data_IF_961362846525
#
_entry.id   IF_961362846525
#
_cell.length_a   1.000
_cell.length_b   1.000
_cell.length_c   1.000
_cell.angle_alpha   90.00
_cell.angle_beta   90.00
_cell.angle_gamma   90.00
#
_symmetry.space_group_name_H-M   'P 1'
#
loop_
_entity.id
_entity.type
_entity.pdbx_description
1 polymer ?
#
# COMPACT_ATOMS: atom_id res chain seq x y z
N UNK A 1 38.59 -13.44 52.84
CA UNK A 1 38.13 -13.18 51.14
C UNK A 1 36.91 -13.62 51.74
N UNK A 2 35.66 -12.69 51.25
CA UNK A 2 34.46 -13.10 52.26
C UNK A 2 33.80 -13.28 50.39
N UNK A 3 32.94 -14.98 50.45
CA UNK A 3 32.75 -15.35 49.86
C UNK A 3 31.32 -14.51 49.29
N UNK A 4 31.18 -13.82 48.13
CA UNK A 4 30.14 -12.92 47.85
C UNK A 4 28.95 -14.23 47.17
N UNK A 5 28.35 -14.83 48.10
CA UNK A 5 27.29 -15.86 47.84
C UNK A 5 26.15 -14.79 47.29
N UNK A 6 25.95 -14.88 45.76
CA UNK A 6 24.78 -14.38 44.55
C UNK A 6 23.92 -15.62 44.62
N UNK A 7 23.11 -15.61 45.82
CA UNK A 7 22.16 -16.24 45.62
C UNK A 7 21.18 -16.41 44.21
N UNK A 8 20.83 -17.50 43.75
CA UNK A 8 19.75 -17.62 42.74
C UNK A 8 18.45 -17.06 42.80
N UNK A 9 18.35 -15.68 42.25
CA UNK A 9 17.05 -15.21 42.26
C UNK A 9 16.48 -16.02 41.24
N UNK A 10 14.26 -16.16 42.57
CA UNK A 10 13.90 -17.37 41.42
C UNK A 10 13.20 -16.82 40.22
N UNK A 11 13.39 -17.46 39.55
CA UNK A 11 13.13 -17.21 37.91
C UNK A 11 11.56 -16.37 37.78
N UNK A 12 10.63 -16.85 39.00
CA UNK A 12 9.43 -16.16 39.36
C UNK A 12 9.03 -14.65 39.88
N UNK A 13 10.72 -14.47 40.63
CA UNK A 13 10.66 -13.27 40.96
C UNK A 13 11.31 -12.29 40.24
N UNK A 14 12.58 -12.79 39.44
CA UNK A 14 12.90 -11.77 38.42
C UNK A 14 11.85 -11.46 37.00
N UNK A 15 11.03 -12.49 37.35
CA UNK A 15 10.05 -11.89 36.08
C UNK A 15 9.35 -11.30 36.20
N UNK A 16 9.07 -10.52 37.72
CA UNK A 16 8.30 -9.26 38.18
C UNK A 16 9.20 -8.34 38.66
N UNK A 17 10.49 -8.19 38.30
CA UNK A 17 11.05 -6.97 38.60
C UNK A 17 10.66 -5.95 37.60
N UNK A 18 11.10 -4.66 37.89
CA UNK A 18 10.90 -3.65 36.95
C UNK A 18 11.98 -4.28 35.38
N UNK A 19 11.45 -3.86 34.32
CA UNK A 19 12.72 -3.76 33.10
C UNK A 19 13.55 -2.75 32.91
N UNK A 20 12.93 -1.32 33.52
CA UNK A 20 13.58 0.05 33.13
C UNK A 20 13.09 0.61 34.39
N UNK A 21 13.62 1.79 33.86
CA UNK A 21 13.80 3.14 35.54
C UNK A 21 12.50 3.85 34.54
N UNK A 22 11.51 4.70 34.88
CA UNK A 22 10.64 5.52 34.17
C UNK A 22 10.12 6.74 35.61
N UNK A 23 9.78 7.73 34.88
CA UNK A 23 8.32 8.06 35.54
C UNK A 23 7.22 8.85 34.96
N UNK A 24 6.51 8.18 35.51
CA UNK A 24 4.96 9.49 35.17
C UNK A 24 4.93 10.68 34.57
N UNK A 25 4.24 10.66 33.57
CA UNK A 25 3.78 12.29 33.33
C UNK A 25 2.63 12.51 33.47
N UNK A 26 1.82 13.99 33.30
CA UNK A 26 0.86 14.72 34.04
C UNK A 26 -0.31 14.13 32.87
N UNK A 27 -0.09 13.11 31.50
CA UNK A 27 -0.95 13.05 30.94
C UNK A 27 -1.12 11.38 31.59
N UNK A 28 -0.31 10.97 32.19
CA UNK A 28 -0.91 9.81 32.45
C UNK A 28 0.74 8.45 31.80
N UNK A 29 1.11 8.72 30.89
CA UNK A 29 2.15 7.73 29.96
C UNK A 29 3.34 7.78 30.97
N UNK A 30 4.02 6.94 30.73
CA UNK A 30 6.00 6.72 31.21
C UNK A 30 7.04 7.13 30.11
N UNK A 31 7.55 8.06 30.91
CA UNK A 31 8.99 8.52 29.79
C UNK A 31 10.36 7.51 30.89
N UNK A 32 11.31 7.78 30.14
CA UNK A 32 12.47 7.12 30.54
C UNK A 32 13.27 8.42 30.79
N UNK A 33 14.53 7.77 31.16
CA UNK A 33 15.46 8.70 31.77
C UNK A 33 15.86 9.95 31.23
N UNK A 34 15.63 9.98 29.88
CA UNK A 34 16.26 10.84 28.79
C UNK A 34 14.59 12.06 28.65
N UNK A 35 13.92 11.92 29.31
CA UNK A 35 12.59 12.28 29.17
C UNK A 35 11.59 12.19 27.88
N UNK A 36 12.27 10.54 26.97
CA UNK A 36 11.62 10.09 26.37
C UNK A 36 10.11 9.13 26.29
N UNK A 37 8.71 9.72 25.91
CA UNK A 37 7.89 8.23 25.92
C UNK A 37 8.17 6.41 26.04
N UNK A 38 8.16 6.01 27.28
CA UNK A 38 8.92 4.17 27.17
C UNK A 38 7.62 4.32 25.84
N UNK A 39 8.73 3.02 24.62
CA UNK A 39 8.13 2.46 23.76
C UNK A 39 7.37 1.38 23.72
N UNK A 40 6.75 0.86 23.15
CA UNK A 40 5.30 0.09 23.58
C UNK A 40 4.92 -0.46 21.85
N UNK A 41 5.50 -1.76 21.58
CA UNK A 41 4.96 -1.84 20.18
C UNK A 41 3.32 -2.23 20.05
N UNK A 42 2.66 -2.22 18.78
CA UNK A 42 1.63 -3.62 18.48
C UNK A 42 1.45 -4.61 19.13
N UNK A 43 2.41 -5.48 19.14
CA UNK A 43 2.62 -6.52 19.44
C UNK A 43 3.06 -6.81 20.39
N UNK A 44 3.30 -5.66 21.09
CA UNK A 44 3.61 -5.79 22.80
C UNK A 44 1.92 -5.69 23.74
N UNK A 45 1.43 -4.31 23.26
CA UNK A 45 -0.27 -4.86 23.27
C UNK A 45 -0.97 -6.34 22.70
N UNK A 46 -0.46 -6.59 22.04
CA UNK A 46 -1.36 -8.29 21.52
C UNK A 46 -1.11 -9.08 22.72
N UNK A 47 0.35 -8.87 22.70
CA UNK A 47 0.95 -10.15 23.63
C UNK A 47 0.32 -9.84 24.84
N UNK A 48 0.41 -8.77 25.83
CA UNK A 48 0.00 -8.32 27.01
C UNK A 48 -1.52 -8.43 26.93
N UNK A 49 -2.27 -8.07 26.09
CA UNK A 49 -3.46 -8.12 25.96
C UNK A 49 -3.87 -9.89 26.32
N UNK A 50 -2.93 -10.29 25.75
CA UNK A 50 -3.23 -12.00 25.43
C UNK A 50 -2.67 -12.34 26.79
N UNK A 51 -1.45 -12.21 27.86
CA UNK A 51 -0.95 -12.63 29.22
C UNK A 51 -0.70 -11.37 29.75
N UNK A 52 -0.19 -10.35 30.63
CA UNK A 52 1.05 -9.75 30.93
C UNK A 52 2.26 -11.05 31.14
N UNK A 53 2.11 -11.91 31.92
CA UNK A 53 3.52 -12.90 31.93
C UNK A 53 3.96 -13.60 30.69
N UNK A 54 3.02 -13.67 29.76
CA UNK A 54 3.20 -14.55 28.18
C UNK A 54 3.99 -12.80 27.54
N UNK A 55 3.63 -12.16 27.62
CA UNK A 55 4.27 -10.49 27.23
C UNK A 55 5.72 -10.77 28.18
N UNK A 56 6.01 -10.84 29.33
CA UNK A 56 7.14 -10.31 30.09
C UNK A 56 8.17 -11.45 29.66
N UNK A 57 7.94 -12.83 29.38
CA UNK A 57 8.29 -13.93 29.00
C UNK A 57 9.32 -13.37 27.92
N UNK A 58 8.44 -12.96 26.87
CA UNK A 58 8.91 -12.49 25.53
C UNK A 58 9.78 -11.37 25.73
N UNK A 59 9.80 -10.34 26.49
CA UNK A 59 11.04 -9.31 26.75
C UNK A 59 12.21 -10.20 27.41
N UNK A 60 11.90 -10.74 28.24
CA UNK A 60 12.96 -11.73 28.44
C UNK A 60 13.78 -13.02 27.35
N UNK A 61 13.27 -12.84 25.85
CA UNK A 61 13.52 -13.12 25.14
C UNK A 61 13.22 -14.80 24.60
N UNK A 62 12.37 -15.33 25.53
CA UNK A 62 11.99 -16.52 25.36
C UNK A 62 10.89 -16.78 23.91
N UNK A 63 11.13 -17.65 23.35
CA UNK A 63 10.96 -17.60 21.93
C UNK A 63 9.37 -18.72 22.34
N UNK A 64 8.65 -17.96 21.31
CA UNK A 64 7.03 -18.93 20.74
C UNK A 64 7.66 -19.96 20.56
N UNK A 65 6.98 -21.16 21.31
CA UNK A 65 6.70 -22.90 20.73
C UNK A 65 5.95 -22.97 20.50
N UNK A 66 5.91 -24.16 19.26
CA UNK A 66 4.46 -24.51 19.33
C UNK A 66 4.34 -24.65 17.35
N UNK A 67 3.58 -25.47 16.97
CA UNK A 67 3.39 -25.95 15.12
C UNK A 67 2.18 -24.25 14.88
N UNK A 68 1.87 -24.17 15.67
CA UNK A 68 0.51 -23.38 15.47
C UNK A 68 1.34 -22.06 15.49
N UNK A 69 2.68 -21.53 15.91
CA UNK A 69 3.34 -20.23 15.74
C UNK A 69 4.00 -20.38 14.07
N UNK A 70 4.83 -21.85 14.26
CA UNK A 70 5.31 -21.98 12.82
C UNK A 70 4.26 -21.74 11.85
N UNK A 71 3.37 -22.55 12.13
CA UNK A 71 2.35 -22.40 10.72
C UNK A 71 1.78 -20.72 10.50
N UNK A 72 1.84 -19.74 11.82
CA UNK A 72 0.93 -18.63 11.53
C UNK A 72 2.14 -17.78 10.99
N UNK A 73 3.80 -17.84 11.37
CA UNK A 73 4.90 -17.26 10.89
C UNK A 73 4.87 -17.30 9.09
N UNK A 74 4.89 -19.09 8.66
CA UNK A 74 4.72 -19.01 7.19
C UNK A 74 3.75 -18.70 6.43
N UNK A 75 2.06 -18.83 6.82
CA UNK A 75 1.20 -18.44 6.53
C UNK A 75 1.53 -16.78 6.48
N UNK A 76 1.90 -15.94 7.30
CA UNK A 76 1.58 -14.65 6.95
C UNK A 76 3.46 -14.05 5.88
N UNK A 77 4.19 -14.93 5.87
CA UNK A 77 4.96 -15.18 4.82
C UNK A 77 4.64 -14.94 3.35
N UNK A 78 3.68 -16.39 3.60
CA UNK A 78 3.37 -16.48 2.05
C UNK A 78 1.89 -15.59 1.82
N UNK A 79 1.35 -15.03 2.44
CA UNK A 79 0.29 -13.77 2.77
C UNK A 79 1.53 -12.30 1.56
N UNK A 80 2.30 -11.89 2.46
CA UNK A 80 3.45 -11.52 2.15
C UNK A 80 3.52 -11.44 0.60
N UNK A 81 4.19 -12.40 0.59
CA UNK A 81 4.76 -12.58 -1.10
C UNK A 81 3.73 -12.93 -1.97
N UNK A 82 2.39 -12.95 -1.62
CA UNK A 82 1.37 -13.12 -2.27
C UNK A 82 1.18 -11.64 -2.48
N UNK A 83 0.76 -10.62 -1.82
CA UNK A 83 0.56 -8.79 -1.62
C UNK A 83 1.93 -8.82 -2.72
N UNK A 84 2.73 -8.68 -2.16
CA UNK A 84 3.90 -8.70 -3.40
C UNK A 84 3.62 -8.44 -5.13
N UNK A 85 3.64 -10.15 -5.35
CA UNK A 85 3.32 -10.81 -6.62
C UNK A 85 2.21 -9.91 -7.02
N UNK A 86 1.19 -9.82 -6.38
CA UNK A 86 0.22 -9.09 -6.94
C UNK A 86 0.10 -7.43 -7.18
N UNK A 87 0.77 -7.00 -6.48
CA UNK A 87 1.37 -5.57 -7.04
C UNK A 87 2.01 -5.38 -7.97
N UNK A 88 3.11 -6.33 -8.72
CA UNK A 88 4.06 -6.35 -9.24
C UNK A 88 3.05 -6.45 -10.68
N UNK A 89 2.69 -7.47 -11.00
CA UNK A 89 1.16 -7.78 -11.59
C UNK A 89 0.46 -6.68 -12.38
N UNK A 90 0.12 -5.82 -11.03
CA UNK A 90 -0.50 -4.68 -11.80
C UNK A 90 0.13 -3.79 -12.20
N UNK A 91 1.22 -3.32 -12.03
CA UNK A 91 2.02 -2.75 -12.38
C UNK A 91 2.16 -2.88 -13.91
N UNK A 92 2.77 -4.38 -14.26
CA UNK A 92 2.87 -4.99 -15.47
C UNK A 92 1.78 -4.19 -16.29
N UNK A 93 0.46 -4.83 -15.79
CA UNK A 93 -1.04 -4.60 -16.42
C UNK A 93 -1.28 -2.98 -17.13
N UNK A 94 -0.40 -2.39 -15.99
CA UNK A 94 -0.90 -1.11 -16.40
C UNK A 94 -0.11 -0.33 -17.42
N UNK A 95 1.11 -0.81 -17.24
CA UNK A 95 2.42 -0.68 -18.31
C UNK A 95 1.62 -1.44 -19.72
N UNK A 96 1.44 -2.76 -19.71
CA UNK A 96 1.02 -3.01 -20.83
C UNK A 96 0.07 -2.20 -21.84
N UNK A 97 -1.05 -1.97 -20.37
CA UNK A 97 -2.64 -1.00 -20.89
C UNK A 97 -1.59 0.54 -21.70
N UNK A 98 -0.90 0.69 -21.39
CA UNK A 98 -0.56 2.32 -21.62
C UNK A 98 0.40 2.13 -22.86
N UNK A 99 1.36 1.02 -22.60
CA UNK A 99 1.96 0.90 -24.13
C UNK A 99 0.88 0.46 -25.28
N UNK A 100 -0.33 -0.49 -24.84
CA UNK A 100 -1.45 -1.07 -25.75
C UNK A 100 -2.10 0.19 -26.27
N UNK A 101 -2.45 1.23 -25.42
CA UNK A 101 -3.20 2.58 -26.17
C UNK A 101 -2.69 3.21 -27.01
N UNK A 102 -0.71 3.98 -26.73
CA UNK A 102 -0.58 4.54 -27.62
C UNK A 102 -0.26 3.18 -28.94
N UNK A 103 0.07 2.04 -29.11
CA UNK A 103 0.45 1.23 -30.39
C UNK A 103 -1.24 1.21 -30.94
N UNK A 104 -2.25 1.26 -30.20
CA UNK A 104 -3.42 1.31 -30.79
C UNK A 104 -3.91 2.81 -31.84
N UNK A 105 -3.51 4.08 -31.12
CA UNK A 105 -3.56 5.22 -31.59
C UNK A 105 -2.58 5.19 -32.84
N UNK A 106 -1.66 4.54 -32.92
CA UNK A 106 -0.73 4.80 -34.37
C UNK A 106 -2.18 3.94 -35.84
N UNK A 107 -2.89 2.82 -34.72
CA UNK A 107 -3.53 2.02 -35.40
C UNK A 107 -4.91 2.88 -36.16
N UNK A 108 -4.94 3.74 -35.34
CA UNK A 108 -6.19 4.75 -35.70
C UNK A 108 -6.04 6.10 -36.66
N UNK A 109 -4.25 6.42 -36.42
CA UNK A 109 -3.77 7.40 -37.14
C UNK A 109 -3.54 7.12 -38.69
N UNK A 110 -3.18 5.30 -38.90
CA UNK A 110 -2.96 4.94 -39.84
C UNK A 110 -4.11 4.91 -40.98
N UNK A 111 -5.35 4.19 -40.33
CA UNK A 111 -6.52 4.11 -40.92
C UNK A 111 -7.21 5.18 -40.92
N UNK A 112 -6.87 6.82 -40.32
CA UNK A 112 -7.53 7.70 -41.17
C UNK A 112 -6.94 8.34 -41.98
N UNK A 113 -5.63 8.19 -42.35
CA UNK A 113 -4.73 8.49 -43.36
C UNK A 113 -5.46 7.34 -44.52
N UNK A 114 -5.05 6.72 -44.56
CA UNK A 114 -5.97 5.00 -45.53
C UNK A 114 -6.95 5.72 -46.41
N UNK A 115 -8.30 6.22 -44.99
CA UNK A 115 -9.27 6.49 -45.72
C UNK A 115 -9.38 7.73 -46.41
N UNK A 116 -8.78 8.74 -45.61
CA UNK A 116 -8.53 9.89 -46.40
C UNK A 116 -7.66 10.31 -47.67
N UNK A 117 -6.85 9.01 -47.68
CA UNK A 117 -6.14 8.96 -49.01
C UNK A 117 -7.52 8.47 -50.33
N UNK A 118 -7.48 7.34 -49.67
CA UNK A 118 -9.07 6.60 -50.54
C UNK A 118 -10.06 7.75 -51.19
N UNK A 119 -10.49 8.49 -50.28
CA UNK A 119 -11.73 10.02 -50.35
C UNK A 119 -11.06 10.55 -51.51
N UNK A 120 -10.12 11.03 -51.51
CA UNK A 120 -9.21 11.81 -52.58
C UNK A 120 -8.92 11.06 -54.04
N UNK A 121 -8.48 9.86 -53.86
CA UNK A 121 -8.04 9.42 -55.12
C UNK A 121 -9.49 8.86 -55.87
N UNK A 122 -10.83 8.69 -55.00
CA UNK A 122 -11.81 8.49 -55.34
C UNK A 122 -12.51 9.89 -55.85
N UNK A 123 -12.09 11.20 -55.80
CA UNK A 123 -12.53 12.33 -56.07
C UNK A 123 -13.74 12.56 -55.77
N UNK A 124 -14.11 11.96 -54.37
CA UNK A 124 -15.03 12.71 -53.66
C UNK A 124 -14.74 14.44 -52.72
N UNK A 125 -13.33 14.50 -52.37
CA UNK A 125 -12.54 15.48 -52.05
C UNK A 125 -11.73 16.20 -53.05
N UNK A 126 -11.61 17.04 -53.26
CA UNK A 126 -10.80 17.53 -54.24
C UNK A 126 -9.06 17.70 -53.83
N UNK A 127 -8.57 17.90 -54.89
CA UNK A 127 -6.55 17.35 -54.53
C UNK A 127 -6.53 19.17 -53.94
N UNK A 128 -6.92 19.64 -54.26
CA UNK A 128 -6.31 21.14 -54.07
C UNK A 128 -6.92 21.69 -52.59
N UNK A 129 -8.24 21.05 -52.38
CA UNK A 129 -8.69 21.12 -50.89
C UNK A 129 -8.30 20.06 -50.04
N UNK A 130 -7.97 18.73 -50.29
CA UNK A 130 -7.29 18.20 -49.65
C UNK A 130 -5.12 18.33 -49.00
N UNK A 131 -4.52 19.25 -50.04
CA UNK A 131 -3.19 19.74 -49.88
C UNK A 131 -3.55 20.85 -49.06
N UNK A 132 -4.56 21.83 -48.94
CA UNK A 132 -4.98 22.96 -47.90
C UNK A 132 -5.17 22.61 -47.13
N UNK A 133 -6.08 21.37 -46.50
CA UNK A 133 -6.44 20.36 -45.11
C UNK A 133 -4.86 20.18 -44.68
N UNK A 134 -3.87 19.41 -45.55
CA UNK A 134 -3.00 18.94 -45.30
C UNK A 134 -1.71 20.15 -44.68
N UNK A 135 -1.75 21.35 -45.41
CA UNK A 135 -1.02 22.56 -44.67
C UNK A 135 -1.31 23.20 -43.50
N UNK A 136 -2.98 23.12 -43.40
CA UNK A 136 -3.37 23.39 -41.54
C UNK A 136 -3.03 22.71 -40.68
N UNK A 137 -3.26 21.45 -41.21
CA UNK A 137 -2.78 20.01 -40.03
C UNK A 137 -1.48 20.37 -39.77
N UNK A 138 0.14 20.66 -40.95
CA UNK A 138 1.35 20.97 -40.32
C UNK A 138 1.17 21.82 -39.32
N UNK A 139 0.57 22.85 -40.10
CA UNK A 139 0.60 24.31 -39.21
C UNK A 139 -0.22 24.06 -38.12
N UNK A 140 -0.91 23.33 -37.44
CA UNK A 140 -1.26 23.26 -36.69
C UNK A 140 -0.64 22.45 -35.41
N UNK A 141 0.09 21.54 -36.19
CA UNK A 141 1.06 20.77 -35.63
C UNK A 141 1.98 21.44 -34.99
N UNK A 142 2.97 22.32 -35.77
CA UNK A 142 3.70 23.43 -35.14
C UNK A 142 3.14 24.34 -33.82
N UNK A 143 1.88 24.51 -34.08
CA UNK A 143 1.39 24.85 -32.88
C UNK A 143 1.91 24.41 -31.59
N UNK A 144 0.81 23.05 -31.75
CA UNK A 144 0.75 22.11 -30.57
C UNK A 144 2.54 22.06 -29.72
N UNK A 145 3.45 21.52 -31.24
CA UNK A 145 4.77 21.51 -30.62
C UNK A 145 5.23 22.29 -29.29
N UNK A 146 5.31 23.77 -30.31
CA UNK A 146 5.49 25.08 -29.23
C UNK A 146 4.94 24.77 -27.84
N UNK A 147 3.19 24.87 -28.04
CA UNK A 147 2.46 24.30 -26.71
C UNK A 147 3.01 23.63 -26.00
N UNK A 148 3.26 22.40 -25.97
CA UNK A 148 3.76 20.98 -25.59
C UNK A 148 5.56 21.62 -25.36
N UNK A 149 6.20 22.52 -26.13
CA UNK A 149 7.73 22.59 -25.71
C UNK A 149 7.38 23.82 -24.33
N UNK A 150 6.51 25.10 -24.04
CA UNK A 150 6.10 25.67 -23.66
C UNK A 150 5.59 25.10 -22.11
N UNK A 151 4.76 24.21 -22.17
CA UNK A 151 4.27 23.31 -21.00
C UNK A 151 5.24 22.66 -20.31
N UNK A 152 6.51 21.82 -21.20
CA UNK A 152 7.47 21.62 -20.16
C UNK A 152 8.52 22.49 -19.75
N UNK A 153 8.67 24.06 -20.02
CA UNK A 153 9.58 24.80 -19.67
C UNK A 153 8.75 25.81 -18.14
N UNK A 154 7.12 25.82 -18.87
CA UNK A 154 6.32 27.17 -17.48
C UNK A 154 5.95 25.97 -16.61
N UNK A 155 6.06 26.66 -15.51
CA UNK A 155 5.10 26.13 -14.32
C UNK A 155 3.67 25.90 -14.43
N UNK A 156 3.26 25.99 -15.55
CA UNK A 156 2.05 25.91 -15.63
C UNK A 156 0.96 25.70 -14.66
N UNK A 157 0.76 24.13 -14.20
CA UNK A 157 0.70 23.33 -12.93
C UNK A 157 0.30 24.31 -12.10
N UNK A 158 1.09 25.06 -11.20
CA UNK A 158 1.56 25.60 -9.97
C UNK A 158 0.20 27.11 -10.34
N UNK A 159 0.27 27.54 -11.67
CA UNK A 159 -0.20 28.56 -12.15
C UNK A 159 -1.77 28.61 -11.90
N UNK A 160 -2.38 27.19 -12.20
CA UNK A 160 -3.53 26.85 -12.51
C UNK A 160 -4.54 26.17 -11.10
N UNK A 161 -3.40 26.00 -10.25
CA UNK A 161 -3.27 24.81 -8.96
C UNK A 161 -3.97 23.48 -9.32
N UNK A 162 -3.35 22.91 -10.88
CA UNK A 162 -3.28 21.71 -11.04
C UNK A 162 -3.02 20.62 -10.81
N UNK A 163 -2.61 20.61 -9.39
CA UNK A 163 -2.11 19.45 -8.78
C UNK A 163 -2.72 18.39 -8.92
N UNK A 164 -2.01 17.55 -9.85
CA UNK A 164 -1.75 16.04 -9.90
C UNK A 164 -1.83 15.27 -9.03
N UNK A 165 -0.94 15.67 -8.05
CA UNK A 165 -1.07 15.19 -6.58
C UNK A 165 0.04 16.39 -6.05
N UNK A 166 -0.29 17.64 -5.21
CA UNK A 166 0.34 18.66 -4.21
C UNK A 166 -1.05 19.33 -3.58
N UNK A 167 -1.68 18.52 -3.13
CA UNK A 167 -2.01 18.54 -1.80
C UNK A 167 -1.07 18.76 -0.69
N UNK A 168 -0.35 19.40 -0.58
CA UNK A 168 1.12 19.12 0.63
C UNK A 168 0.06 18.50 1.79
N UNK A 169 0.03 17.23 1.86
CA UNK A 169 -0.72 17.19 3.38
C UNK A 169 0.29 17.50 4.11
N UNK A 170 -0.42 18.08 6.07
CA UNK A 170 0.62 19.21 6.27
C UNK A 170 1.44 18.04 6.95
N UNK A 171 2.57 18.92 6.94
CA UNK A 171 4.34 17.90 6.70
C UNK A 171 4.06 16.80 7.88
N UNK A 172 3.49 16.41 8.46
CA UNK A 172 3.31 14.71 9.28
C UNK A 172 2.25 13.82 8.45
N UNK A 173 1.27 14.00 7.31
CA UNK A 173 1.33 13.53 6.36
C UNK A 173 1.71 13.08 4.98
N UNK A 174 2.79 14.06 4.96
CA UNK A 174 3.48 14.09 3.54
C UNK A 174 4.91 13.22 3.87
N UNK A 175 4.90 13.03 4.85
CA UNK A 175 6.27 11.65 4.80
C UNK A 175 5.46 10.25 5.15
N UNK A 176 4.56 9.97 5.83
CA UNK A 176 3.74 8.95 5.94
C UNK A 176 3.09 8.90 4.00
N UNK A 177 2.62 9.86 3.07
CA UNK A 177 2.07 9.88 2.33
C UNK A 177 3.29 9.28 0.91
N UNK A 178 4.56 10.02 1.12
CA UNK A 178 5.45 9.89 0.29
C UNK A 178 6.18 8.47 0.48
N UNK A 179 5.52 7.87 1.70
CA UNK A 179 6.06 6.26 1.87
C UNK A 179 5.09 5.46 1.43
N UNK A 180 3.85 5.86 1.82
CA UNK A 180 2.26 5.30 1.47
C UNK A 180 2.22 5.56 -0.30
N UNK A 181 3.10 5.03 -1.07
CA UNK A 181 2.63 5.35 -2.87
C UNK A 181 0.94 4.57 -2.56
N UNK A 182 0.47 5.72 -3.35
CA UNK A 182 -0.72 4.99 -4.21
C UNK A 182 -0.33 3.82 -5.12
N UNK A 183 -0.88 2.53 -4.84
CA UNK A 183 -0.73 1.75 -5.81
C UNK A 183 -0.80 1.92 -7.33
N UNK A 184 -1.28 3.17 -7.73
CA UNK A 184 -1.43 3.55 -8.73
C UNK A 184 -0.55 4.70 -8.61
N UNK A 185 0.59 4.92 -8.96
CA UNK A 185 1.25 5.79 -9.44
C UNK A 185 1.23 5.47 -10.78
N UNK A 186 0.07 6.54 -11.21
CA UNK A 186 -0.07 6.79 -12.56
C UNK A 186 1.00 7.04 -12.96
N UNK A 187 1.31 5.84 -14.16
CA UNK A 187 2.48 5.15 -15.22
C UNK A 187 2.81 6.61 -15.61
N UNK A 188 4.50 7.12 -15.25
CA UNK A 188 5.08 8.36 -15.74
C UNK A 188 6.02 7.69 -16.94
N UNK A 189 5.92 8.19 -17.53
CA UNK A 189 7.10 7.93 -18.73
C UNK A 189 8.71 7.95 -18.57
N UNK A 190 9.26 8.74 -16.89
CA UNK A 190 9.94 9.02 -16.66
C UNK A 190 10.05 8.74 -15.56
N UNK A 191 10.62 7.98 -14.58
CA UNK A 191 11.32 8.31 -12.98
C UNK A 191 12.34 8.96 -12.71
N UNK A 192 13.48 8.65 -13.40
CA UNK A 192 15.00 8.90 -13.80
C UNK A 192 15.15 9.64 -15.10
N UNK A 193 15.70 11.46 -14.42
CA UNK A 193 16.02 11.85 -15.49
C UNK A 193 15.51 13.41 -15.37
N UNK A 194 16.18 14.54 -16.39
CA UNK A 194 15.81 16.01 -16.10
C UNK A 194 14.05 16.63 -16.82
N UNK A 195 13.59 15.15 -17.11
CA UNK A 195 12.11 15.53 -17.69
C UNK A 195 11.25 14.68 -16.40
N UNK A 196 10.67 15.10 -15.98
CA UNK A 196 8.73 14.62 -15.16
C UNK A 196 8.08 15.08 -16.03
N UNK A 197 7.84 13.52 -17.16
CA UNK A 197 6.57 13.86 -18.00
C UNK A 197 5.20 13.25 -17.82
N UNK A 198 4.07 14.89 -17.40
CA UNK A 198 2.65 14.61 -17.37
C UNK A 198 2.40 13.59 -18.27
N UNK A 199 1.15 13.09 -18.22
CA UNK A 199 0.11 12.29 -19.36
C UNK A 199 -0.45 13.78 -20.21
N UNK A 200 -1.00 15.05 -19.89
CA UNK A 200 -0.97 16.22 -20.81
C UNK A 200 -0.03 16.19 -21.67
N UNK A 201 1.25 16.20 -21.49
CA UNK A 201 2.30 17.32 -21.84
C UNK A 201 2.81 16.08 -23.50
N UNK A 202 2.47 14.92 -22.99
CA UNK A 202 2.74 13.49 -23.68
C UNK A 202 1.96 13.99 -24.56
N UNK A 203 0.30 13.62 -24.15
CA UNK A 203 -0.84 13.62 -25.38
C UNK A 203 -0.84 14.74 -26.26
N UNK A 204 0.17 16.16 -25.91
CA UNK A 204 -0.26 16.95 -26.91
C UNK A 204 1.05 16.78 -28.06
N UNK A 205 2.29 16.45 -27.21
CA UNK A 205 3.48 15.72 -28.14
C UNK A 205 2.89 14.61 -29.15
N UNK A 206 2.62 13.90 -28.75
CA UNK A 206 1.60 12.77 -29.61
C UNK A 206 0.68 13.45 -30.76
N UNK A 207 0.19 14.25 -30.16
CA UNK A 207 -1.05 14.57 -30.84
C UNK A 207 -0.35 15.78 -32.24
N UNK A 208 0.49 16.80 -32.07
CA UNK A 208 1.51 16.80 -32.63
C UNK A 208 2.09 16.34 -33.87
N UNK A 209 2.84 15.37 -33.31
CA UNK A 209 3.38 14.09 -34.38
C UNK A 209 2.23 13.69 -35.28
N UNK A 210 1.50 13.57 -34.70
CA UNK A 210 -0.13 12.65 -35.74
C UNK A 210 -0.28 13.63 -36.59
N UNK A 211 -0.58 14.51 -36.15
CA UNK A 211 -1.10 16.07 -37.03
C UNK A 211 -0.23 16.18 -37.96
N UNK A 212 1.17 16.59 -37.49
CA UNK A 212 2.08 16.21 -38.67
C UNK A 212 2.40 15.29 -39.76
N UNK A 213 2.30 14.01 -39.43
CA UNK A 213 2.23 13.40 -40.56
C UNK A 213 1.15 12.75 -41.11
N UNK A 214 -0.23 13.21 -40.76
CA UNK A 214 -1.41 13.51 -41.52
C UNK A 214 -1.09 14.53 -42.55
N UNK A 215 -1.11 15.46 -41.54
CA UNK A 215 -0.19 16.75 -42.83
C UNK A 215 0.70 16.84 -44.01
N UNK A 216 1.54 16.22 -43.58
CA UNK A 216 2.58 15.84 -44.61
C UNK A 216 2.29 14.23 -45.66
N UNK A 217 1.77 13.18 -44.98
CA UNK A 217 0.44 12.63 -45.98
C UNK A 217 -0.06 13.17 -47.15
N UNK A 218 -0.71 13.92 -46.85
CA UNK A 218 -1.88 14.88 -47.73
C UNK A 218 -1.45 15.26 -48.65
N UNK A 219 -0.11 15.88 -48.55
CA UNK A 219 0.63 17.02 -49.49
C UNK A 219 1.77 16.30 -50.48
N UNK A 220 2.04 15.13 -49.77
CA UNK A 220 3.23 14.69 -50.59
C UNK A 220 3.12 13.26 -51.16
N UNK A 221 2.14 12.76 -51.13
CA UNK A 221 1.73 11.45 -51.61
C UNK A 221 1.34 11.79 -53.21
N UNK A 222 2.67 11.42 -53.80
CA UNK A 222 2.05 11.66 -55.36
C UNK A 222 1.54 10.04 -56.03
N UNK A 223 1.60 8.92 -55.35
CA UNK A 223 0.90 7.88 -55.77
C UNK A 223 -0.13 7.74 -54.51
N UNK A 224 -1.18 7.93 -54.51
CA UNK A 224 -2.19 7.86 -53.35
C UNK A 224 -2.22 6.33 -52.83
N UNK A 225 -2.74 5.39 -54.79
CA UNK A 225 -3.02 3.98 -55.11
C UNK A 225 -2.00 3.27 -53.80
N UNK A 226 -0.98 3.42 -54.05
CA UNK A 226 0.29 2.36 -53.48
C UNK A 226 0.67 3.12 -51.75
N UNK A 227 0.67 4.25 -51.67
CA UNK A 227 0.79 4.77 -50.18
C UNK A 227 -0.63 4.39 -49.41
N UNK A 228 -2.20 4.18 -50.05
CA UNK A 228 -3.22 3.24 -49.42
C UNK A 228 -2.77 2.40 -49.08
N UNK A 229 -2.27 1.27 -49.95
CA UNK A 229 -2.17 0.18 -49.80
C UNK A 229 -1.22 -0.22 -48.77
N UNK A 230 0.38 0.50 -48.65
CA UNK A 230 1.15 0.47 -47.71
C UNK A 230 0.89 0.92 -46.02
N UNK A 231 -0.22 1.59 -46.31
CA UNK A 231 -0.57 2.26 -45.29
C UNK A 231 -1.89 1.38 -44.23
N UNK A 232 -2.59 0.54 -45.03
CA UNK A 232 -3.20 -0.53 -44.93
C UNK A 232 -2.43 -1.59 -44.10
N UNK A 233 -1.43 -2.39 -45.34
CA UNK A 233 -0.90 -3.43 -44.96
C UNK A 233 0.35 -2.95 -43.23
N UNK A 234 0.67 -1.81 -43.15
CA UNK A 234 0.99 -0.85 -41.92
C UNK A 234 0.01 -1.19 -40.91
N UNK A 235 -0.66 -0.68 -41.08
CA UNK A 235 -2.03 -0.97 -40.29
C UNK A 235 -1.89 -2.18 -39.23
N UNK A 236 -2.29 -3.10 -40.20
CA UNK A 236 -2.42 -4.86 -39.99
C UNK A 236 -1.62 -5.14 -39.37
N UNK A 237 -0.07 -5.23 -39.64
CA UNK A 237 0.98 -5.45 -39.07
C UNK A 237 0.63 -5.11 -37.23
N UNK A 238 0.63 -3.39 -37.39
CA UNK A 238 0.59 -2.59 -36.26
C UNK A 238 -0.48 -2.97 -35.18
N UNK A 239 -1.84 -3.63 -35.99
CA UNK A 239 -2.97 -4.07 -35.15
C UNK A 239 -2.52 -4.98 -34.34
N UNK A 240 -1.73 -6.39 -35.13
CA UNK A 240 -1.21 -7.64 -34.50
C UNK A 240 -0.17 -7.26 -33.45
N UNK A 241 0.49 -6.51 -33.78
CA UNK A 241 1.53 -5.62 -32.48
C UNK A 241 1.00 -5.63 -31.74
N UNK A 242 -0.22 -4.42 -31.69
CA UNK A 242 -1.03 -3.59 -30.58
C UNK A 242 -1.87 -5.11 -29.67
N UNK A 243 -1.99 -6.06 -30.54
CA UNK A 243 -2.67 -6.77 -30.24
C UNK A 243 -2.15 -7.95 -28.88
N UNK A 244 -0.83 -8.31 -29.19
CA UNK A 244 0.09 -8.79 -28.32
C UNK A 244 0.55 -8.22 -27.14
N UNK A 245 0.39 -6.87 -27.00
CA UNK A 245 0.08 -6.22 -26.01
C UNK A 245 -0.86 -6.22 -25.04
N UNK A 246 -2.31 -5.96 -25.56
CA UNK A 246 -3.51 -6.28 -25.17
C UNK A 246 -3.41 -7.66 -24.84
N UNK A 247 -3.07 -8.80 -24.88
CA UNK A 247 -3.30 -9.91 -24.39
C UNK A 247 -1.92 -10.24 -23.54
N UNK A 248 -0.87 -9.44 -23.59
CA UNK A 248 -0.07 -9.01 -21.99
C UNK A 248 -0.98 -9.17 -20.83
N UNK A 249 -1.66 -7.62 -21.18
CA UNK A 249 -2.39 -7.05 -20.03
C UNK A 249 -3.52 -8.15 -19.67
N UNK A 250 -4.60 -8.49 -20.72
CA UNK A 250 -5.46 -9.43 -20.37
C UNK A 250 -5.02 -10.92 -19.56
N UNK A 251 -3.61 -11.24 -20.36
CA UNK A 251 -3.32 -12.40 -18.88
C UNK A 251 -2.41 -11.78 -17.34
N UNK A 252 -2.15 -10.96 -17.58
CA UNK A 252 -1.91 -9.86 -16.20
C UNK A 252 -3.46 -9.88 -15.55
N UNK A 253 -4.43 -9.47 -16.09
CA UNK A 253 -5.78 -9.52 -15.31
C UNK A 253 -6.13 -10.46 -14.69
N UNK A 254 -6.23 -11.59 -15.27
CA UNK A 254 -6.91 -12.97 -15.12
C UNK A 254 -5.75 -13.59 -13.87
N UNK A 255 -5.22 -13.10 -13.74
CA UNK A 255 -4.02 -13.37 -12.49
C UNK A 255 -4.34 -12.61 -11.49
N UNK A 256 -4.74 -12.00 -11.57
CA UNK A 256 -5.23 -10.76 -10.62
C UNK A 256 -6.69 -11.76 -10.12
N UNK A 257 -7.70 -12.11 -10.63
CA UNK A 257 -8.66 -12.54 -9.93
C UNK A 257 -8.47 -13.46 -10.18
N UNK A 258 -7.84 -14.65 -10.38
CA UNK A 258 -7.43 -15.76 -9.43
C UNK A 258 -6.96 -16.16 -8.02
N UNK A 259 -5.85 -15.10 -7.93
CA UNK A 259 -5.11 -14.31 -6.68
C UNK A 259 -6.51 -13.96 -5.26
N UNK A 260 -6.92 -12.48 -6.01
CA UNK A 260 -8.09 -12.25 -5.58
C UNK A 260 -8.79 -12.92 -4.72
N UNK A 261 -9.15 -14.03 -5.51
CA UNK A 261 -10.41 -14.90 -4.86
C UNK A 261 -9.75 -16.10 -3.52
N UNK A 262 -8.19 -16.46 -4.41
CA UNK A 262 -7.47 -17.12 -3.30
C UNK A 262 -7.08 -16.69 -1.86
N UNK A 263 -6.53 -15.25 -1.95
CA UNK A 263 -7.03 -14.66 -1.10
C UNK A 263 -7.77 -13.97 0.04
N UNK A 264 -8.81 -13.95 -0.88
CA UNK A 264 -10.23 -13.53 -0.56
C UNK A 264 -10.28 -12.48 -0.03
N UNK A 265 -9.41 -11.15 -0.89
CA UNK A 265 -9.60 -9.54 -1.03
C UNK A 265 -10.68 -9.13 -1.81
N UNK A 266 -11.24 -10.23 -2.48
CA UNK A 266 -12.75 -9.51 -3.04
C UNK A 266 -13.61 -8.15 -1.82
N UNK A 267 -13.38 -7.10 -2.83
CA UNK A 267 -14.00 -5.97 -2.19
C UNK A 267 -13.28 -5.07 -1.53
N UNK A 268 -12.10 -5.56 -1.49
CA UNK A 268 -10.81 -4.51 -0.47
C UNK A 268 -11.10 -3.22 -2.11
N UNK A 269 -11.43 -2.32 -0.91
CA UNK A 269 -10.93 -1.25 -1.98
C UNK A 269 -9.47 -0.91 -2.96
N UNK A 270 -9.19 0.50 -2.97
CA UNK A 270 -7.92 1.07 -3.64
C UNK A 270 -6.83 0.47 -2.32
N UNK A 271 -6.64 -0.59 -2.37
CA UNK A 271 -5.27 -1.19 -1.08
C UNK A 271 -4.12 -0.03 -1.74
N UNK A 272 -3.46 0.15 -0.36
CA UNK A 272 -1.98 0.63 -0.52
C UNK A 272 -1.24 0.44 0.04
N UNK A 273 0.04 -0.37 -0.48
CA UNK A 273 1.84 -0.53 0.20
C UNK A 273 2.30 0.23 0.09
N UNK A 274 3.34 0.12 1.12
CA UNK A 274 4.64 1.33 1.29
C UNK A 274 5.77 0.28 0.34
N UNK A 275 6.14 1.21 -0.81
CA UNK A 275 6.70 0.70 -1.96
C UNK A 275 8.57 0.43 -1.09
N UNK A 276 8.79 -0.60 -1.31
CA UNK A 276 10.43 -0.68 -0.34
C UNK A 276 10.21 -1.77 0.43
N UNK A 277 9.93 -2.98 0.20
CA UNK A 277 10.41 -4.09 1.51
C UNK A 277 10.58 -3.56 2.30
N UNK A 278 9.38 -4.00 3.12
CA UNK A 278 8.78 -4.07 5.13
C UNK A 278 7.63 -2.49 4.97
N UNK A 279 6.40 -2.87 5.76
CA UNK A 279 5.41 -2.67 6.08
C UNK A 279 5.80 -1.20 6.61
N UNK A 280 5.65 -0.27 6.76
CA UNK A 280 5.89 1.50 7.09
C UNK A 280 5.47 1.26 8.48
N UNK A 281 6.59 1.90 9.13
CA UNK A 281 6.76 1.87 10.91
C UNK A 281 5.71 3.42 10.90
N UNK A 282 4.42 3.24 12.04
CA UNK A 282 3.92 3.95 12.41
C UNK A 282 4.45 4.42 13.44
N UNK A 283 4.74 5.53 13.69
CA UNK A 283 4.99 5.90 15.62
C UNK A 283 4.07 7.09 16.01
N UNK A 284 3.46 7.24 17.27
CA UNK A 284 3.20 8.54 18.18
C UNK A 284 3.58 8.56 18.96
N UNK A 285 4.39 9.74 19.08
CA UNK A 285 5.63 10.09 19.53
C UNK A 285 4.97 10.69 21.00
N UNK A 286 3.43 11.09 21.31
CA UNK A 286 3.18 11.18 22.64
C UNK A 286 2.97 9.82 23.52
N UNK A 287 2.54 9.11 22.90
CA UNK A 287 2.38 7.39 23.40
C UNK A 287 3.45 6.74 23.73
N UNK A 288 4.49 6.77 22.46
CA UNK A 288 5.43 5.90 22.54
C UNK A 288 5.07 4.88 21.83
N UNK A 289 3.91 4.56 21.84
CA UNK A 289 3.49 3.75 20.33
C UNK A 289 3.98 3.44 19.14
N UNK A 290 4.31 2.24 18.69
CA UNK A 290 4.90 2.39 17.19
C UNK A 290 4.28 0.76 16.43
N UNK A 291 4.27 0.97 15.54
CA UNK A 291 3.85 -0.62 14.66
C UNK A 291 3.62 -0.56 13.19
N UNK A 292 3.73 -1.80 12.71
CA UNK A 292 3.37 -2.02 10.94
C UNK A 292 2.54 -2.65 10.97
N UNK A 293 1.65 -2.10 10.64
CA UNK A 293 0.32 -2.84 10.14
C UNK A 293 0.50 -3.60 8.86
N UNK A 294 -0.05 -4.80 8.62
CA UNK A 294 0.19 -5.84 7.68
C UNK A 294 -0.63 -5.17 6.24
N UNK A 295 -1.46 -4.53 6.02
CA UNK A 295 -2.01 -3.80 5.12
C UNK A 295 -2.81 -1.71 5.59
N UNK A 296 -2.93 -0.90 5.09
CA UNK A 296 -3.71 0.22 5.14
C UNK A 296 -4.53 -0.13 3.62
N UNK A 297 -5.85 0.27 3.82
CA UNK A 297 -6.88 0.61 2.90
C UNK A 297 -7.23 1.64 2.77
N UNK A 298 -7.63 2.64 1.62
CA UNK A 298 -8.38 3.61 1.51
C UNK A 298 -9.84 3.55 1.27
N UNK A 299 -10.69 4.39 1.77
CA UNK A 299 -12.01 4.28 1.88
C UNK A 299 -12.63 5.63 2.27
N UNK A 300 -12.98 6.13 0.98
CA UNK A 300 -13.41 8.03 1.19
C UNK A 300 -12.11 8.48 1.27
N UNK A 301 -11.93 9.33 2.25
CA UNK A 301 -10.43 10.28 2.61
C UNK A 301 -10.03 8.89 3.92
N UNK A 302 -10.37 8.35 4.14
CA UNK A 302 -10.35 7.89 5.43
C UNK A 302 -8.85 6.44 5.28
N UNK A 303 -8.07 6.70 6.01
CA UNK A 303 -7.00 5.23 6.48
C UNK A 303 -7.19 4.34 6.89
N UNK A 304 -7.54 2.95 6.42
CA UNK A 304 -8.16 2.15 7.22
C UNK A 304 -7.67 0.69 7.42
N UNK A 305 -6.65 0.32 8.77
CA UNK A 305 -5.93 -0.56 8.49
C UNK A 305 -6.83 -1.86 8.41
N UNK A 306 -5.86 -3.00 8.24
CA UNK A 306 -6.07 -4.27 7.90
C UNK A 306 -5.40 -5.28 8.37
N UNK A 307 -5.75 -6.19 9.14
CA UNK A 307 -4.73 -6.95 10.39
C UNK A 307 -5.54 -8.63 9.95
N UNK A 308 -4.42 -9.31 9.41
CA UNK A 308 -4.31 -10.45 9.29
C UNK A 308 -3.94 -11.45 10.06
N UNK A 309 -5.22 -12.30 10.39
CA UNK A 309 -4.45 -13.73 11.56
C UNK A 309 -5.34 -15.25 10.44
N UNK A 310 -3.80 -15.46 10.73
CA UNK A 310 -3.57 -17.03 10.40
C UNK A 310 -4.45 -18.02 11.40
N UNK A 311 -4.30 -19.11 11.22
CA UNK A 311 -5.44 -20.06 12.28
C UNK A 311 -6.90 -19.96 12.34
N UNK A 312 -7.29 -20.62 13.78
CA UNK A 312 -8.66 -20.84 13.61
C UNK A 312 -9.33 -19.44 13.60
N UNK A 313 -10.45 -19.70 12.68
CA UNK A 313 -11.66 -18.61 12.52
C UNK A 313 -12.50 -18.34 13.76
N UNK A 314 -12.43 -17.51 14.97
CA UNK A 314 -13.47 -17.70 15.68
C UNK A 314 -14.88 -16.76 15.47
N UNK A 315 -15.96 -17.01 16.19
CA UNK A 315 -17.30 -16.07 15.71
C UNK A 315 -17.21 -14.58 15.91
N UNK A 316 -16.31 -14.25 17.15
CA UNK A 316 -15.55 -13.10 17.90
C UNK A 316 -14.34 -12.86 17.31
N UNK A 317 -14.05 -11.17 17.46
CA UNK A 317 -12.45 -11.36 17.75
C UNK A 317 -11.96 -11.50 19.11
N UNK A 318 -10.66 -12.27 18.69
CA UNK A 318 -9.91 -12.29 20.38
C UNK A 318 -9.78 -10.79 20.66
N UNK A 319 -9.30 -10.43 21.34
CA UNK A 319 -9.31 -9.58 22.44
C UNK A 319 -8.26 -8.74 21.79
N UNK A 320 -6.90 -9.49 22.04
CA UNK A 320 -5.89 -9.52 21.58
C UNK A 320 -5.62 -8.76 20.15
N UNK A 321 -6.28 -9.39 19.53
CA UNK A 321 -6.51 -8.87 18.10
C UNK A 321 -7.54 -8.40 17.91
N UNK A 322 -8.22 -7.36 18.59
CA UNK A 322 -9.13 -6.36 18.25
C UNK A 322 -7.93 -5.01 18.90
N UNK A 323 -7.51 -5.44 20.12
CA UNK A 323 -6.23 -4.22 20.80
C UNK A 323 -5.46 -4.13 19.66
N UNK A 324 -4.92 -4.84 19.24
CA UNK A 324 -4.14 -4.85 18.24
C UNK A 324 -4.28 -3.99 17.06
N UNK A 325 -5.21 -3.80 16.11
CA UNK A 325 -6.41 -2.88 15.39
C UNK A 325 -6.56 -1.64 15.87
N UNK A 326 -7.13 -1.75 16.86
CA UNK A 326 -7.00 -0.30 17.85
C UNK A 326 -5.39 0.29 17.73
N UNK A 327 -4.28 -0.53 18.08
CA UNK A 327 -3.51 0.20 18.08
C UNK A 327 -3.03 0.89 16.84
N UNK A 328 -3.25 0.63 15.74
CA UNK A 328 -3.19 0.81 14.20
C UNK A 328 -3.99 1.64 13.87
N UNK A 329 -5.45 1.76 14.60
CA UNK A 329 -6.15 2.93 14.62
C UNK A 329 -5.38 4.02 15.18
N UNK A 330 -4.84 4.05 16.55
CA UNK A 330 -3.99 5.28 17.27
C UNK A 330 -3.26 5.71 16.31
N UNK A 331 -2.07 4.99 15.82
CA UNK A 331 -0.80 5.13 14.90
C UNK A 331 -1.44 6.02 13.44
N UNK A 332 -2.55 5.33 12.95
CA UNK A 332 -3.30 6.36 11.63
C UNK A 332 -3.51 7.71 12.32
N UNK A 333 -4.03 7.72 14.00
CA UNK A 333 -4.80 9.03 13.96
C UNK A 333 -3.84 9.93 14.31
N UNK A 334 -2.74 9.40 15.70
CA UNK A 334 -1.69 10.18 15.97
C UNK A 334 -0.87 10.66 14.46
N UNK A 335 -0.48 10.16 13.48
CA UNK A 335 -0.14 10.60 12.23
C UNK A 335 -0.81 11.32 11.18
N UNK A 336 -1.97 10.84 10.82
CA UNK A 336 -2.69 11.34 10.07
C UNK A 336 -3.93 12.73 10.22
N UNK A 337 -3.56 12.67 11.81
CA UNK A 337 -4.78 13.74 12.66
C UNK A 337 -5.75 13.34 12.47
N UNK A 338 -5.95 12.56 11.05
CA UNK A 338 -7.58 12.32 11.12
C UNK A 338 -7.82 10.94 11.92
N UNK A 339 -9.12 11.03 12.71
CA UNK A 339 -9.52 9.61 13.22
C UNK A 339 -10.57 8.65 11.95
N UNK A 340 -9.67 7.52 11.94
CA UNK A 340 -10.80 6.49 11.14
C UNK A 340 -11.90 5.97 11.72
N UNK A 341 -12.68 5.84 11.13
CA UNK A 341 -14.11 5.22 11.95
C UNK A 341 -13.86 4.00 12.50
N UNK A 342 -13.29 3.13 11.38
CA UNK A 342 -12.95 2.01 12.20
C UNK A 342 -11.72 1.44 11.67
N UNK A 343 -10.91 -0.10 12.14
CA UNK A 343 -10.05 -1.16 11.65
C UNK A 343 -10.72 -2.67 10.55
N UNK A 344 -9.86 -3.17 10.00
CA UNK A 344 -10.50 -4.30 9.13
C UNK A 344 -9.83 -5.54 10.34
N UNK A 345 -10.67 -6.08 10.92
CA UNK A 345 -9.61 -7.76 11.04
C UNK A 345 -10.00 -8.97 10.19
N UNK A 346 -9.14 -9.50 9.81
CA UNK A 346 -9.79 -10.59 9.18
C UNK A 346 -9.02 -12.10 9.69
N UNK A 347 -9.59 -13.11 9.73
CA UNK A 347 -9.36 -14.42 10.25
C UNK A 347 -9.85 -15.14 8.55
N UNK A 348 -8.56 -15.74 8.30
CA UNK A 348 -8.81 -16.28 6.35
C UNK A 348 -9.54 -15.84 5.39
N UNK A 349 -9.88 -16.30 5.09
CA UNK A 349 -10.60 -15.57 3.50
C UNK A 349 -12.00 -15.73 3.92
N UNK A 350 -13.18 -15.80 4.68
CA UNK A 350 -14.13 -15.72 4.86
C UNK A 350 -14.58 -14.97 5.78
N UNK A 351 -13.90 -14.23 6.94
CA UNK A 351 -14.28 -13.82 8.10
C UNK A 351 -13.73 -12.38 8.42
N UNK A 352 -14.59 -11.42 8.05
CA UNK A 352 -13.90 -9.75 8.44
C UNK A 352 -14.67 -9.57 9.25
N UNK A 353 -13.96 -8.85 10.36
CA UNK A 353 -14.82 -8.23 11.13
C UNK A 353 -14.85 -6.67 11.60
N UNK A 354 -14.95 -5.55 11.53
CA UNK A 354 -14.77 -4.40 11.92
C UNK A 354 -14.73 -3.95 13.34
N UNK A 355 -13.34 -3.50 13.76
CA UNK A 355 -13.26 -2.78 14.70
C UNK A 355 -13.34 -1.17 15.07
N UNK A 356 -14.60 -0.73 15.61
CA UNK A 356 -15.00 0.38 15.62
C UNK A 356 -14.00 1.24 16.78
N UNK A 357 -13.82 2.58 16.15
CA UNK A 357 -13.02 3.90 17.06
C UNK A 357 -13.74 4.43 17.60
N UNK A 358 -13.88 3.83 18.57
CA UNK A 358 -15.27 4.93 19.59
C UNK A 358 -14.48 5.76 20.76
N UNK A 359 -14.96 7.09 21.28
CA UNK A 359 -14.23 7.47 21.97
C UNK A 359 -13.84 6.36 23.74
N UNK A 360 -14.72 5.15 23.47
CA UNK A 360 -14.77 4.16 24.69
C UNK A 360 -12.91 3.25 24.50
N UNK A 361 -13.12 3.29 23.18
CA UNK A 361 -12.03 2.24 22.22
C UNK A 361 -10.85 3.20 22.68
N UNK A 362 -10.90 4.48 22.25
CA UNK A 362 -9.13 5.54 22.63
C UNK A 362 -8.89 5.33 23.65
N UNK A 363 -9.76 5.39 25.53
CA UNK A 363 -9.67 5.28 26.31
C UNK A 363 -8.68 3.60 26.49
N UNK A 364 -9.56 2.92 26.24
CA UNK A 364 -9.12 1.26 26.64
C UNK A 364 -8.13 1.40 25.79
N UNK A 365 -7.68 1.51 24.77
CA UNK A 365 -6.07 1.66 24.25
C UNK A 365 -5.35 2.80 25.36
N UNK A 366 -5.64 3.79 25.41
CA UNK A 366 -4.89 4.74 26.27
C UNK A 366 -4.22 3.58 27.41
N UNK A 367 -5.29 3.49 28.15
CA UNK A 367 -4.88 2.58 29.46
C UNK A 367 -4.21 1.38 29.32
N UNK A 368 -4.18 0.96 28.06
CA UNK A 368 -3.94 0.00 27.78
C UNK A 368 -2.02 0.12 27.52
N UNK A 369 -1.65 1.09 26.84
CA UNK A 369 -0.28 1.35 26.99
C UNK A 369 0.39 1.83 28.50
N UNK A 370 -0.52 2.55 29.17
CA UNK A 370 -0.26 3.10 30.38
C UNK A 370 -0.11 2.07 31.17
N UNK A 371 -0.92 0.77 31.07
CA UNK A 371 -0.51 -0.27 31.79
C UNK A 371 0.92 -1.17 31.25
N UNK A 372 1.29 -1.08 30.30
CA UNK A 372 2.22 -2.24 29.58
C UNK A 372 3.69 -1.30 30.49
N UNK A 373 3.62 -0.13 29.74
CA UNK A 373 4.41 1.14 30.58
C UNK A 373 4.76 0.64 32.14
N UNK A 374 3.29 1.12 32.76
CA UNK A 374 3.43 0.76 33.81
C UNK A 374 4.14 -0.26 35.09
N UNK A 375 3.92 -1.79 34.17
CA UNK A 375 4.34 -2.66 34.20
C UNK A 375 6.10 -3.17 34.06
N UNK A 376 6.48 -2.29 33.24
CA UNK A 376 7.90 -2.25 32.52
C UNK A 376 8.67 -1.29 33.68
N UNK A 377 7.65 -0.45 34.05
CA UNK A 377 8.69 0.46 35.01
C UNK A 377 8.21 -0.10 36.28
N UNK A 378 7.41 -0.26 36.94
CA UNK A 378 6.97 -1.16 38.43
C UNK A 378 7.31 -2.63 38.25
N UNK A 379 7.72 -2.99 37.17
CA UNK A 379 7.20 -4.28 37.38
C UNK A 379 5.80 -5.06 37.91
N UNK A 380 6.01 -6.27 38.44
CA UNK A 380 4.80 -6.86 38.37
C UNK A 380 3.64 -7.70 37.35
N UNK A 381 4.33 -8.24 36.42
CA UNK A 381 3.95 -8.90 35.43
C UNK A 381 3.24 -10.02 35.85
N UNK A 382 2.42 -10.25 35.70
CA UNK A 382 1.12 -11.89 36.48
C UNK A 382 0.29 -12.24 35.03
N UNK A 383 0.17 -13.78 35.58
CA UNK A 383 -1.31 -13.77 34.82
C UNK A 383 -2.41 -13.58 35.24
N UNK A 384 -3.46 -12.62 34.15
CA UNK A 384 -4.54 -11.95 34.50
C UNK A 384 -6.00 -12.78 34.02
N UNK A 385 -5.86 -14.31 34.27
CA UNK A 385 -6.61 -14.69 33.86
C UNK A 385 -7.02 -16.28 34.63
N UNK A 386 -7.93 -17.05 34.56
CA UNK A 386 -8.24 -18.26 35.23
C UNK A 386 -8.48 -19.45 34.11
N UNK A 387 -8.34 -19.41 33.29
CA UNK A 387 -8.57 -19.83 31.73
C UNK A 387 -7.60 -21.12 31.81
N UNK A 388 -7.34 -22.26 32.15
CA UNK A 388 -6.64 -23.27 31.78
C UNK A 388 -6.18 -23.47 30.70
N UNK A 389 -7.39 -23.91 29.75
CA UNK A 389 -7.23 -24.10 27.86
C UNK A 389 -6.49 -22.74 27.17
N UNK A 390 -5.87 -21.89 27.90
CA UNK A 390 -5.49 -20.03 27.47
C UNK A 390 -3.84 -20.68 27.63
N UNK A 391 -3.64 -21.17 29.11
CA UNK A 391 -2.50 -21.64 29.01
C UNK A 391 -2.14 -22.62 28.43
N UNK A 392 -2.57 -23.87 28.53
CA UNK A 392 -1.97 -25.08 27.48
C UNK A 392 -2.08 -24.23 26.14
N UNK A 393 -2.46 -23.91 25.37
CA UNK A 393 -2.23 -23.50 23.97
C UNK A 393 -1.46 -22.12 24.21
N UNK A 394 -0.85 -22.14 25.12
CA UNK A 394 0.24 -20.71 25.01
C UNK A 394 1.59 -20.87 24.72
N UNK A 395 1.90 -20.08 23.77
CA UNK A 395 3.42 -20.79 22.96
C UNK A 395 4.59 -20.36 23.90
N UNK A 396 4.04 -20.06 24.89
CA UNK A 396 5.32 -19.78 26.04
C UNK A 396 5.15 -20.68 27.54
N UNK A 397 4.18 -21.79 27.20
CA UNK A 397 3.96 -22.37 28.43
C UNK A 397 4.69 -23.13 29.56
N UNK A 398 5.90 -23.61 28.73
CA UNK A 398 7.00 -23.64 29.04
C UNK A 398 7.48 -23.34 30.35
N UNK A 399 7.80 -22.14 29.94
CA UNK A 399 8.98 -21.17 30.90
C UNK A 399 7.95 -20.75 31.94
N UNK A 400 6.70 -20.63 31.60
CA UNK A 400 5.41 -19.32 32.32
C UNK A 400 5.50 -20.51 34.26
N UNK A 401 6.09 -19.56 35.24
CA UNK A 401 5.81 -20.09 36.27
C UNK A 401 4.53 -19.69 36.97
N UNK A 402 3.62 -19.15 36.23
CA UNK A 402 2.09 -18.82 36.77
C UNK A 402 1.14 -19.92 35.75
N UNK A 403 2.15 -20.83 34.57
CA UNK A 403 0.49 -21.54 34.23
C UNK A 403 -0.53 -22.35 35.02
N UNK A 404 -1.87 -22.50 34.06
CA UNK A 404 -2.44 -23.28 35.17
C UNK A 404 -2.25 -24.51 34.63
N UNK A 405 -1.90 -25.99 35.36
CA UNK A 405 -2.35 -27.39 34.94
C UNK A 405 -3.41 -27.78 34.79
N UNK A 406 -3.72 -28.78 34.00
CA UNK A 406 -5.13 -29.42 33.95
C UNK A 406 -4.85 -30.32 35.34
N UNK A 407 -5.42 -30.96 36.01
CA UNK A 407 -5.25 -31.96 36.85
C UNK A 407 -5.88 -33.46 36.71
N UNK A 408 -5.82 -33.24 34.92
CA UNK A 408 -6.07 -34.34 34.16
C UNK A 408 -5.37 -35.20 32.97
N UNK A 409 -3.72 -34.71 33.65
CA UNK A 409 -3.07 -35.26 32.48
C UNK A 409 -2.36 -36.08 33.76
#
# INVERSE_FOLDING_TARGET
MEELQTSPVNLSESLRLPLMEGRKTDQGFWVDSNEKPIHVSASDVERFVYCPMSWRLSQEGVAAKGDEVQRGIEEHEKLHMMIIERNQARERFTKNLVIWSWWFSVVLTLAADTAAFYFVQDGTIDDQIAKSIGGYLVLLALVWLLLAIALLFLPWRTWIGWDEEFVDAPKDLSEIKDNLHPLSKPWRLSQEGWFTFGRPEALILFAAVALSLHGIALNFADNRSVATFAMLVIALVWTLLANTRLQAALRANQNFEENDAKIGMEGLGEIRYSDGGGALLLEDPESGLRGRPDQITKIGEDLIPVEFKSGRTPKNPHKSHRFQVLAYLQLITAVTGNSPPFGLLRYGSESVHSIEWTTAAKHEMKDMIIDIQRTMVEGGAERDHERTGKCAHCSRREECPDRLINQAE
#
